data_IF_556661392221
#
_entry.id   IF_556661392221
#
_cell.length_a   1.000
_cell.length_b   1.000
_cell.length_c   1.000
_cell.angle_alpha   90.00
_cell.angle_beta   90.00
_cell.angle_gamma   90.00
#
_symmetry.space_group_name_H-M   'P 1'
#
loop_
_entity.id
_entity.type
_entity.pdbx_description
1 polymer ?
#
# COMPACT_ATOMS: atom_id res chain seq x y z
N UNK A 1 5.67 -32.19 59.21
CA UNK A 1 4.15 -32.16 58.92
C UNK A 1 4.52 -30.53 58.54
N UNK A 2 4.64 -30.38 57.17
CA UNK A 2 3.89 -30.51 55.23
C UNK A 2 5.14 -29.63 54.87
N UNK A 3 5.42 -30.56 53.45
CA UNK A 3 5.90 -30.64 52.71
C UNK A 3 5.01 -29.57 51.62
N UNK A 4 5.60 -29.21 51.32
CA UNK A 4 4.73 -28.62 49.16
C UNK A 4 5.81 -27.44 48.52
N UNK A 5 6.81 -28.31 47.45
CA UNK A 5 7.09 -27.20 46.50
C UNK A 5 5.95 -27.23 45.94
N UNK A 6 6.13 -25.54 45.07
CA UNK A 6 6.11 -25.52 43.81
C UNK A 6 6.59 -24.60 43.09
N UNK A 7 7.36 -24.78 42.31
CA UNK A 7 8.11 -23.64 41.58
C UNK A 7 7.19 -23.49 40.55
N UNK A 8 6.47 -22.50 39.82
CA UNK A 8 6.00 -21.73 38.75
C UNK A 8 6.55 -21.05 37.73
N UNK A 9 7.48 -21.65 36.76
CA UNK A 9 7.67 -20.91 35.72
C UNK A 9 6.43 -20.11 34.88
N UNK A 10 6.94 -18.84 35.50
CA UNK A 10 6.09 -17.48 34.96
C UNK A 10 6.31 -17.67 33.16
N UNK A 11 6.01 -18.39 31.94
CA UNK A 11 6.41 -18.21 30.63
C UNK A 11 6.65 -16.63 30.41
N UNK A 12 7.60 -16.68 29.38
CA UNK A 12 8.09 -15.18 28.61
C UNK A 12 6.57 -15.54 27.59
N UNK A 13 5.88 -14.31 27.60
CA UNK A 13 4.63 -13.58 26.74
C UNK A 13 5.86 -12.93 25.71
N UNK A 14 6.16 -14.41 24.69
CA UNK A 14 6.35 -13.99 23.43
C UNK A 14 4.61 -13.91 23.30
N UNK A 15 4.92 -12.91 22.75
CA UNK A 15 3.69 -12.30 21.88
C UNK A 15 4.06 -12.89 20.43
N UNK A 16 3.24 -14.09 20.34
CA UNK A 16 3.22 -14.80 19.33
C UNK A 16 2.80 -13.58 18.28
N UNK A 17 3.28 -13.21 17.35
CA UNK A 17 2.72 -12.44 16.49
C UNK A 17 2.33 -13.78 15.31
N UNK A 18 1.09 -14.38 15.88
CA UNK A 18 0.49 -15.20 14.96
C UNK A 18 0.23 -14.35 13.35
N UNK A 19 1.14 -14.67 12.52
CA UNK A 19 1.10 -14.18 10.91
C UNK A 19 -0.18 -14.57 11.08
N UNK A 20 -1.06 -13.50 10.61
CA UNK A 20 -2.77 -13.55 10.09
C UNK A 20 -2.44 -14.58 8.53
N UNK A 21 -2.76 -15.74 8.76
CA UNK A 21 -2.80 -16.10 7.34
C UNK A 21 -3.30 -15.53 6.58
N UNK A 22 -3.18 -14.77 5.46
CA UNK A 22 -3.76 -15.15 4.48
C UNK A 22 -4.52 -14.76 3.75
N UNK A 23 -5.11 -13.44 4.01
CA UNK A 23 -5.47 -12.45 2.82
C UNK A 23 -3.95 -12.06 2.47
N UNK A 24 -3.58 -12.29 1.29
CA UNK A 24 -2.59 -12.22 -0.05
C UNK A 24 -3.39 -11.23 -0.67
N UNK A 25 -3.87 -10.24 -0.07
CA UNK A 25 -4.28 -8.68 -0.76
C UNK A 25 -3.20 -8.92 -2.08
N UNK A 26 -3.95 -9.59 -3.30
CA UNK A 26 -3.39 -9.52 -3.98
C UNK A 26 -2.74 -7.86 -4.50
N UNK A 27 -1.48 -8.14 -5.01
CA UNK A 27 -0.84 -6.58 -4.81
C UNK A 27 -1.70 -5.96 -6.78
N UNK A 28 -2.05 -4.60 -6.60
CA UNK A 28 -2.57 -3.95 -7.93
C UNK A 28 -2.86 -2.98 -8.29
N UNK A 29 -2.59 -2.26 -9.38
CA UNK A 29 -2.58 -0.88 -9.59
C UNK A 29 -3.34 -0.93 -10.57
N UNK A 30 -4.30 -0.04 -10.48
CA UNK A 30 -5.50 0.50 -11.33
C UNK A 30 -5.28 1.93 -11.69
N UNK A 31 -5.55 2.13 -12.79
CA UNK A 31 -5.62 3.89 -13.28
C UNK A 31 -6.69 3.96 -14.14
N UNK A 32 -7.49 5.08 -13.62
CA UNK A 32 -8.36 5.55 -14.99
C UNK A 32 -8.45 7.26 -15.00
N UNK A 33 -8.65 7.68 -15.93
CA UNK A 33 -8.87 7.16 -17.62
C UNK A 33 -7.10 6.94 -17.80
N UNK A 34 -6.70 5.82 -18.36
CA UNK A 34 -5.31 5.00 -19.03
C UNK A 34 -4.94 5.85 -20.21
N UNK A 35 -5.92 7.07 -21.06
CA UNK A 35 -5.37 7.80 -21.93
C UNK A 35 -6.32 9.22 -21.80
N UNK A 36 -5.67 9.77 -21.71
CA UNK A 36 -6.08 11.78 -22.10
C UNK A 36 -5.64 11.98 -23.18
N UNK A 37 -6.66 12.67 -24.00
CA UNK A 37 -6.28 13.91 -25.16
C UNK A 37 -6.87 15.12 -24.65
N UNK A 38 -5.59 16.04 -25.01
CA UNK A 38 -5.68 17.48 -24.53
C UNK A 38 -5.84 18.25 -25.84
N UNK A 39 -6.49 19.19 -26.02
CA UNK A 39 -6.74 20.68 -27.37
C UNK A 39 -5.03 21.03 -26.99
N UNK A 40 -5.11 22.24 -27.83
CA UNK A 40 -4.18 23.29 -28.21
C UNK A 40 -5.05 23.93 -26.77
N UNK A 41 -3.95 25.25 -26.98
CA UNK A 41 -3.52 26.34 -25.61
C UNK A 41 -5.10 26.46 -24.87
N UNK A 42 -5.24 26.25 -23.42
CA UNK A 42 -6.69 26.83 -22.94
C UNK A 42 -7.20 25.67 -22.45
N UNK A 43 -6.53 24.24 -22.22
CA UNK A 43 -7.62 23.05 -22.37
C UNK A 43 -7.89 22.94 -20.21
N UNK A 44 -8.89 22.31 -20.28
CA UNK A 44 -9.34 22.28 -18.59
C UNK A 44 -8.41 21.12 -18.33
N UNK A 45 -8.23 21.14 -17.31
CA UNK A 45 -7.40 20.65 -16.33
C UNK A 45 -8.14 18.71 -16.67
N UNK A 46 -7.54 17.75 -16.44
CA UNK A 46 -7.49 16.30 -16.54
C UNK A 46 -7.80 15.59 -15.40
N UNK A 47 -8.43 15.09 -14.69
CA UNK A 47 -8.23 14.12 -13.51
C UNK A 47 -8.09 12.51 -13.52
N UNK A 48 -6.77 12.15 -12.91
CA UNK A 48 -6.95 10.60 -13.01
C UNK A 48 -6.84 10.37 -11.82
N UNK A 49 -7.62 8.91 -11.40
CA UNK A 49 -7.56 8.30 -10.36
C UNK A 49 -6.73 7.11 -10.35
N UNK A 50 -5.52 7.07 -9.59
CA UNK A 50 -4.80 5.81 -9.06
C UNK A 50 -5.21 5.01 -7.87
N UNK A 51 -5.80 3.72 -7.92
CA UNK A 51 -5.47 2.89 -6.85
C UNK A 51 -4.46 2.01 -7.15
N UNK A 52 -3.48 2.11 -5.60
CA UNK A 52 -2.83 1.45 -5.77
C UNK A 52 -2.88 -0.21 -4.19
N UNK A 53 -3.17 -1.24 -4.27
CA UNK A 53 -3.39 -2.22 -3.61
C UNK A 53 -2.35 -3.08 -2.98
N UNK A 54 -1.76 -2.94 -1.65
CA UNK A 54 -0.46 -3.69 -1.27
C UNK A 54 0.23 -3.17 -2.04
N UNK A 55 0.76 -1.90 -2.47
CA UNK A 55 1.97 -1.59 -3.25
C UNK A 55 2.24 -0.02 -3.13
N UNK A 56 2.89 0.81 -3.36
CA UNK A 56 3.32 1.77 -3.45
C UNK A 56 3.79 2.43 -4.94
N UNK A 57 3.24 3.44 -5.47
CA UNK A 57 3.28 3.75 -6.38
C UNK A 57 3.91 5.11 -6.96
N UNK A 58 4.54 5.41 -8.00
CA UNK A 58 5.54 6.88 -8.38
C UNK A 58 4.66 6.86 -10.13
N UNK A 59 4.85 8.31 -10.42
CA UNK A 59 4.67 8.58 -11.66
C UNK A 59 6.13 9.39 -11.69
N UNK A 60 6.16 9.21 -13.63
CA UNK A 60 7.77 9.80 -14.32
C UNK A 60 6.24 10.98 -15.45
N UNK A 61 7.15 11.81 -15.59
CA UNK A 61 6.93 12.63 -16.61
C UNK A 61 8.29 12.59 -17.78
N UNK A 62 8.20 12.23 -18.99
CA UNK A 62 9.48 12.26 -20.37
C UNK A 62 9.66 13.80 -19.86
N UNK A 63 11.00 13.69 -20.18
CA UNK A 63 12.04 15.54 -20.33
C UNK A 63 10.88 16.28 -21.75
N UNK A 64 10.43 15.93 -22.32
CA UNK A 64 9.94 16.41 -23.62
C UNK A 64 8.44 16.66 -23.31
N UNK A 65 7.61 16.18 -21.94
CA UNK A 65 6.51 16.33 -22.05
C UNK A 65 6.65 18.27 -20.68
N UNK A 66 7.09 19.05 -21.29
CA UNK A 66 7.18 20.43 -20.51
C UNK A 66 5.98 21.12 -20.46
N UNK A 67 5.12 21.01 -21.75
CA UNK A 67 3.36 21.10 -21.67
C UNK A 67 2.68 20.70 -20.45
N UNK A 68 3.23 19.50 -19.43
CA UNK A 68 2.34 19.05 -18.74
C UNK A 68 2.55 19.62 -17.26
N UNK A 69 1.31 19.70 -16.27
CA UNK A 69 1.49 19.90 -14.76
C UNK A 69 0.63 19.03 -14.76
N UNK A 70 1.52 18.54 -13.10
CA UNK A 70 0.45 17.57 -12.19
C UNK A 70 0.32 18.64 -10.99
#
# INVERSE_FOLDING_TARGET
MKKILFIAAACLLAVACKPTDGESTTASLEVSPSSLTFGAEDTTPQEITVTATGVEWEYTLPSSADWITV
#
